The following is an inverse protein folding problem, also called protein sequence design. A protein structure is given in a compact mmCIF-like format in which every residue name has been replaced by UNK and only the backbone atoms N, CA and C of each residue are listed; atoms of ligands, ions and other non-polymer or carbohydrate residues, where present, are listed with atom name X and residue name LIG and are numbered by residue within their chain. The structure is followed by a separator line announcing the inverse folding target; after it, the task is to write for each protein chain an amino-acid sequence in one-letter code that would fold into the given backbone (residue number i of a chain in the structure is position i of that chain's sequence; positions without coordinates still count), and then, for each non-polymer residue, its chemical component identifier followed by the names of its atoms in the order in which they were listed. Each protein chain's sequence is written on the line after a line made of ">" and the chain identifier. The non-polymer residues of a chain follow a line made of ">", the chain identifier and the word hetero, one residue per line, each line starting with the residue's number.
data_IF_630602645051
#
_entry.id   IF_630602645051
#
_cell.length_a   1.000
_cell.length_b   1.000
_cell.length_c   1.000
_cell.angle_alpha   90.00
_cell.angle_beta   90.00
_cell.angle_gamma   90.00
#
_symmetry.space_group_name_H-M   'P 1'
#
loop_
_entity.id
_entity.type
_entity.pdbx_description
1 polymer ?
#
# COMPACT_ATOMS: atom_id res chain seq x y z
N UNK A 1 -1.13 56.38 16.83
CA UNK A 1 -1.61 55.64 17.54
C UNK A 1 -1.56 54.26 16.84
N UNK A 2 -0.05 53.23 17.42
CA UNK A 2 0.05 51.77 16.51
C UNK A 2 -0.24 51.19 17.39
N UNK A 3 -1.38 50.07 17.11
CA UNK A 3 -1.67 48.86 18.31
C UNK A 3 -0.59 47.71 17.95
N UNK A 4 0.13 47.56 18.78
CA UNK A 4 1.23 46.45 18.60
C UNK A 4 0.39 45.51 19.58
N UNK A 5 -0.26 44.29 18.42
CA UNK A 5 -0.98 42.71 18.76
C UNK A 5 0.45 42.06 18.86
N UNK A 6 1.09 41.87 20.43
CA UNK A 6 2.12 40.95 20.45
C UNK A 6 1.40 39.52 20.58
N UNK A 7 1.19 38.86 19.70
CA UNK A 7 1.20 37.61 19.81
C UNK A 7 2.33 36.67 20.55
N UNK A 8 1.72 36.40 21.60
CA UNK A 8 2.15 35.30 22.52
C UNK A 8 2.49 33.47 21.80
N UNK A 9 3.73 33.33 21.12
CA UNK A 9 3.97 32.18 20.87
C UNK A 9 4.10 31.20 21.94
N UNK A 10 2.70 30.12 21.75
CA UNK A 10 2.69 29.16 22.36
C UNK A 10 4.10 28.33 21.89
N UNK A 11 5.10 28.18 23.67
CA UNK A 11 5.90 27.68 23.58
C UNK A 11 5.86 26.05 23.12
N UNK A 12 6.88 25.67 21.85
CA UNK A 12 6.72 24.47 21.46
C UNK A 12 7.14 23.33 22.33
N UNK A 13 6.74 22.16 22.84
CA UNK A 13 6.91 21.72 23.68
C UNK A 13 7.87 20.17 22.65
N UNK A 14 8.52 19.57 22.78
CA UNK A 14 8.84 18.08 22.45
C UNK A 14 8.44 17.23 23.33
N UNK A 15 8.52 15.93 22.80
CA UNK A 15 7.91 14.67 23.73
C UNK A 15 9.31 14.08 24.14
N UNK A 16 9.89 14.10 25.34
CA UNK A 16 10.86 13.43 25.79
C UNK A 16 11.47 12.12 25.53
N UNK A 17 10.23 11.23 24.75
CA UNK A 17 10.85 10.03 23.82
C UNK A 17 10.79 9.92 22.76
N UNK A 18 10.08 10.84 21.72
CA UNK A 18 10.88 10.63 20.28
C UNK A 18 11.29 12.01 19.58
N UNK A 19 10.94 12.59 20.19
CA UNK A 19 11.34 14.17 20.35
C UNK A 19 10.33 15.02 19.60
N UNK A 20 8.69 14.40 19.25
CA UNK A 20 8.55 14.91 18.39
C UNK A 20 7.86 16.45 19.24
N UNK A 21 6.84 17.45 18.58
CA UNK A 21 6.73 18.31 19.06
C UNK A 21 4.57 18.14 19.46
N UNK A 22 5.01 18.48 20.85
CA UNK A 22 3.65 17.99 21.29
C UNK A 22 3.34 19.60 22.18
N UNK A 23 1.59 19.78 22.20
CA UNK A 23 1.11 21.24 22.43
C UNK A 23 0.83 20.67 24.52
N UNK A 24 0.49 22.25 24.86
CA UNK A 24 -0.21 21.84 26.70
C UNK A 24 -1.20 21.75 26.65
N UNK A 25 -1.04 20.47 27.28
CA UNK A 25 -2.48 19.91 27.40
C UNK A 25 -2.73 18.92 27.23
N UNK A 26 -2.07 17.97 26.10
CA UNK A 26 -1.85 16.96 25.90
C UNK A 26 -1.35 15.98 26.92
N UNK A 27 -2.41 14.59 26.86
CA UNK A 27 -1.80 13.57 28.17
C UNK A 27 -1.07 12.70 27.58
N UNK A 28 -1.13 12.58 25.98
CA UNK A 28 -0.03 11.56 25.89
C UNK A 28 0.42 12.35 24.11
N UNK A 29 1.78 11.74 24.10
CA UNK A 29 2.72 11.53 22.37
C UNK A 29 1.64 10.92 21.29
N UNK A 30 1.27 11.90 20.65
CA UNK A 30 -0.11 11.03 19.50
C UNK A 30 1.23 10.24 18.57
N UNK A 31 2.36 10.57 18.21
CA UNK A 31 3.42 9.83 17.53
C UNK A 31 3.98 8.46 18.26
N UNK A 32 4.50 8.27 19.49
CA UNK A 32 4.67 7.36 20.22
C UNK A 32 3.95 6.81 21.69
N UNK A 33 2.90 7.47 21.56
CA UNK A 33 2.15 7.04 22.91
C UNK A 33 2.20 7.50 24.27
N UNK A 34 3.96 8.04 24.25
CA UNK A 34 4.30 8.69 25.87
C UNK A 34 3.46 9.45 26.20
N UNK A 35 3.41 9.03 27.72
CA UNK A 35 2.32 10.22 28.84
C UNK A 35 3.10 11.21 28.78
N UNK A 36 2.34 12.63 29.02
CA UNK A 36 2.88 13.55 29.18
C UNK A 36 2.83 14.59 30.11
N UNK A 37 1.53 13.90 31.12
CA UNK A 37 1.06 14.27 32.49
C UNK A 37 2.05 14.37 33.19
N UNK A 38 3.24 13.77 33.54
CA UNK A 38 4.02 13.47 34.35
C UNK A 38 3.69 12.14 35.46
N UNK A 39 2.92 11.91 35.68
CA UNK A 39 2.05 10.35 36.62
C UNK A 39 2.44 9.32 36.08
N UNK A 40 3.76 9.03 36.72
CA UNK A 40 4.43 7.65 36.48
C UNK A 40 3.45 6.56 37.25
N UNK A 41 3.83 5.44 36.77
CA UNK A 41 2.79 4.15 36.53
C UNK A 41 2.13 3.68 37.93
N UNK A 42 2.50 4.41 39.12
CA UNK A 42 1.79 4.09 40.73
C UNK A 42 1.22 4.56 41.05
N UNK A 43 0.43 5.78 40.37
CA UNK A 43 -0.63 6.83 41.00
C UNK A 43 -2.10 6.05 40.83
N UNK A 44 -2.74 5.44 41.96
CA UNK A 44 -3.95 4.26 41.74
C UNK A 44 -4.96 5.36 41.78
N UNK A 45 -6.04 5.41 41.07
CA UNK A 45 -7.08 7.15 41.33
C UNK A 45 -8.07 6.60 43.04
N UNK A 46 -8.18 8.05 43.52
CA UNK A 46 -8.95 7.95 44.80
C UNK A 46 -10.23 7.48 44.29
N UNK A 47 -11.35 6.74 44.67
CA UNK A 47 -12.43 6.34 44.96
C UNK A 47 -13.28 7.69 45.65
N UNK A 48 -14.44 8.08 44.54
CA UNK A 48 -15.54 8.62 45.11
C UNK A 48 -16.91 8.24 44.82
N UNK A 49 -17.68 7.71 45.77
CA UNK A 49 -18.64 7.49 45.80
C UNK A 49 -19.92 7.25 45.28
N UNK A 50 -20.54 6.59 44.38
CA UNK A 50 -21.76 6.50 43.68
C UNK A 50 -23.14 6.35 43.83
N UNK A 51 -24.17 6.94 44.35
CA UNK A 51 -25.11 6.42 44.81
C UNK A 51 -26.32 6.01 44.02
N UNK A 52 -26.58 4.70 44.04
CA UNK A 52 -27.19 4.10 42.67
C UNK A 52 -28.90 4.23 42.95
N UNK A 53 -29.40 4.50 41.06
CA UNK A 53 -30.70 4.78 41.02
C UNK A 53 -30.92 3.46 40.88
N UNK A 54 -32.64 3.16 41.28
CA UNK A 54 -33.56 1.92 40.91
C UNK A 54 -33.88 1.92 39.39
N UNK A 55 -33.73 0.74 38.82
CA UNK A 55 -34.54 0.57 37.60
C UNK A 55 -35.83 0.40 37.49
N UNK A 56 -36.45 0.51 36.36
CA UNK A 56 -37.36 0.51 35.61
C UNK A 56 -37.71 -0.81 34.57
N UNK A 57 -38.08 -1.65 34.81
CA UNK A 57 -38.32 -3.05 33.78
C UNK A 57 -39.61 -2.91 33.16
N UNK A 58 -39.16 -3.15 31.82
CA UNK A 58 -40.28 -3.09 30.50
C UNK A 58 -39.85 -4.13 29.82
N UNK A 59 -40.38 -5.83 30.21
CA UNK A 59 -40.97 -7.02 29.60
C UNK A 59 -41.01 -6.36 27.64
N UNK A 60 -40.14 -6.81 27.24
CA UNK A 60 -41.04 -7.08 25.73
C UNK A 60 -40.08 -8.11 25.31
N UNK A 61 -41.02 -9.42 24.85
CA UNK A 61 -40.39 -11.07 24.58
C UNK A 61 -40.86 -10.66 23.17
N UNK A 62 -39.55 -11.13 22.64
CA UNK A 62 -39.29 -11.42 21.43
C UNK A 62 -38.67 -12.59 21.22
N UNK A 63 -38.81 -13.88 20.37
CA UNK A 63 -37.82 -15.04 20.58
C UNK A 63 -36.52 -14.67 18.85
N UNK A 64 -35.75 -14.44 19.80
CA UNK A 64 -34.56 -14.23 18.64
C UNK A 64 -33.84 -15.35 18.61
N UNK A 65 -33.43 -16.50 17.72
CA UNK A 65 -32.83 -17.77 17.83
C UNK A 65 -31.37 -16.50 18.01
N UNK A 66 -30.40 -16.52 19.17
CA UNK A 66 -29.39 -16.19 19.43
C UNK A 66 -28.32 -18.19 19.02
N UNK A 67 -27.74 -17.47 17.94
CA UNK A 67 -26.85 -18.18 17.83
C UNK A 67 -25.42 -17.65 18.82
N UNK A 68 -24.97 -18.64 19.43
CA UNK A 68 -24.07 -18.51 20.09
C UNK A 68 -22.75 -18.32 19.54
N UNK A 69 -22.07 -17.43 19.08
CA UNK A 69 -21.06 -16.88 19.15
C UNK A 69 -20.20 -17.28 20.66
N UNK A 70 -19.70 -18.47 20.46
CA UNK A 70 -18.40 -18.56 21.08
C UNK A 70 -17.13 -17.14 21.53
N UNK A 71 -17.52 -16.42 22.67
CA UNK A 71 -16.43 -16.08 22.93
C UNK A 71 -15.09 -16.02 22.26
N UNK A 72 -14.31 -15.66 22.13
CA UNK A 72 -12.70 -15.79 21.34
C UNK A 72 -12.40 -15.59 22.96
N UNK A 73 -11.21 -16.80 23.37
CA UNK A 73 -10.49 -16.21 24.64
C UNK A 73 -9.41 -14.60 24.49
N UNK A 74 -10.23 -14.26 25.73
CA UNK A 74 -9.40 -13.10 26.52
C UNK A 74 -7.83 -13.26 26.19
N UNK A 75 -7.01 -12.75 25.27
CA UNK A 75 -5.50 -12.42 25.30
C UNK A 75 -5.12 -12.17 26.55
N UNK A 76 -4.48 -12.23 27.08
CA UNK A 76 -4.22 -11.37 28.38
C UNK A 76 -2.93 -10.15 27.94
N UNK A 77 -2.90 -9.17 28.42
CA UNK A 77 -1.98 -8.05 28.09
C UNK A 77 -0.75 -8.47 27.72
N UNK A 78 0.23 -7.99 26.83
CA UNK A 78 1.34 -8.67 26.56
C UNK A 78 2.45 -7.76 27.22
N UNK A 79 2.25 -6.88 27.90
CA UNK A 79 3.67 -5.77 29.28
C UNK A 79 2.92 -6.24 30.56
N UNK A 80 1.51 -6.18 30.74
CA UNK A 80 1.49 -6.35 32.76
C UNK A 80 0.56 -7.66 32.69
N UNK A 81 0.02 -8.46 31.80
CA UNK A 81 -0.84 -9.39 32.29
C UNK A 81 -2.40 -9.13 32.50
N UNK A 82 -2.72 -7.75 32.44
CA UNK A 82 -3.83 -7.12 32.50
C UNK A 82 -5.52 -8.11 31.47
N UNK A 83 -6.61 -8.30 31.40
CA UNK A 83 -7.07 -8.70 30.70
C UNK A 83 -8.43 -7.75 30.44
N UNK A 84 -8.25 -6.83 31.01
CA UNK A 84 -9.11 -5.80 30.69
C UNK A 84 -8.55 -4.90 29.43
N UNK A 85 -9.42 -5.04 27.75
CA UNK A 85 -8.54 -4.35 27.30
C UNK A 85 -9.84 -3.66 26.29
N UNK A 86 -9.70 -2.20 26.06
CA UNK A 86 -10.88 -1.40 25.61
C UNK A 86 -11.24 -1.68 24.43
N UNK A 87 -12.21 -0.83 23.54
CA UNK A 87 -12.46 -1.17 22.00
C UNK A 87 -11.59 -0.81 21.38
N UNK A 88 -10.95 -0.11 21.55
CA UNK A 88 -10.15 0.35 20.59
C UNK A 88 -8.24 -0.25 20.60
N UNK A 89 -8.05 -1.43 21.64
CA UNK A 89 -7.40 -2.38 21.47
C UNK A 89 -6.19 -2.14 22.61
N UNK A 90 -6.40 -1.25 23.68
CA UNK A 90 -5.65 -0.71 24.64
C UNK A 90 -5.94 -1.10 26.39
N UNK A 91 -4.87 -1.88 26.53
CA UNK A 91 -4.73 -2.65 28.14
C UNK A 91 -5.02 -0.98 28.80
N UNK A 92 -6.49 -1.46 29.93
CA UNK A 92 -6.72 -0.21 30.48
C UNK A 92 -6.34 -0.13 32.31
N UNK A 93 -5.03 -1.20 31.99
CA UNK A 93 -4.13 -1.30 32.97
C UNK A 93 -3.48 -0.37 33.25
N UNK A 94 -2.13 -0.54 31.89
CA UNK A 94 -1.25 -0.05 31.68
C UNK A 94 -1.06 0.78 30.15
N UNK A 95 -2.10 0.83 29.92
CA UNK A 95 -2.03 2.02 27.85
C UNK A 95 -1.53 1.41 27.39
N UNK A 96 -0.86 0.10 27.08
CA UNK A 96 -0.29 -0.99 25.90
C UNK A 96 -1.47 -1.05 25.12
N UNK A 97 -1.40 -0.79 24.15
CA UNK A 97 -1.92 -1.35 23.06
C UNK A 97 -1.63 -2.64 22.58
N UNK A 98 -2.45 -3.37 22.27
CA UNK A 98 -2.19 -5.06 22.06
C UNK A 98 -2.35 -5.43 20.70
N UNK A 99 -1.34 -6.46 20.06
CA UNK A 99 -1.21 -6.59 18.63
C UNK A 99 -2.96 -6.90 18.12
N UNK A 100 -3.00 -6.72 16.81
CA UNK A 100 -4.29 -6.85 16.47
C UNK A 100 -4.27 -7.62 15.12
N UNK A 101 -4.86 -8.71 14.86
CA UNK A 101 -4.80 -9.72 13.83
C UNK A 101 -5.01 -9.02 12.42
N UNK A 102 -5.08 -7.79 12.07
CA UNK A 102 -4.51 -6.88 11.06
C UNK A 102 -3.14 -6.02 11.13
N UNK A 103 -2.38 -5.99 12.33
CA UNK A 103 -1.23 -5.69 12.42
C UNK A 103 -0.44 -6.38 11.07
N UNK A 104 -0.88 -7.49 10.89
CA UNK A 104 0.03 -8.32 9.86
C UNK A 104 -0.80 -9.08 9.37
N UNK A 105 -0.69 -9.02 8.09
CA UNK A 105 -1.63 -9.84 7.42
C UNK A 105 -1.15 -10.48 5.94
N UNK A 106 -1.30 -11.78 5.77
CA UNK A 106 -0.37 -12.66 5.01
C UNK A 106 -1.76 -13.40 3.72
N UNK A 107 -2.06 -13.29 2.78
CA UNK A 107 -2.99 -13.53 1.55
C UNK A 107 -2.30 -14.85 1.00
N UNK A 108 -2.33 -16.05 0.58
CA UNK A 108 -2.30 -16.53 -0.18
C UNK A 108 -3.46 -17.14 -1.38
N UNK A 109 -2.88 -16.99 -2.44
CA UNK A 109 -3.83 -17.46 -3.47
C UNK A 109 -3.27 -18.29 -4.02
N UNK A 110 -3.96 -19.99 -4.04
CA UNK A 110 -3.21 -21.22 -4.57
C UNK A 110 -3.28 -21.36 -6.50
N UNK A 111 -2.59 -21.90 -6.34
CA UNK A 111 -2.29 -22.17 -8.05
C UNK A 111 -3.40 -22.87 -8.65
N UNK A 112 -3.84 -23.32 -9.81
CA UNK A 112 -5.15 -24.25 -10.13
C UNK A 112 -4.25 -25.33 -10.49
N UNK A 113 -4.60 -26.47 -9.96
CA UNK A 113 -4.31 -28.09 -10.43
C UNK A 113 -2.94 -28.45 -9.71
N UNK A 114 -2.89 -27.58 -8.51
CA UNK A 114 -1.58 -28.18 -7.75
C UNK A 114 -1.86 -29.37 -7.02
N UNK A 115 -1.47 -30.42 -7.46
CA UNK A 115 -2.01 -31.70 -7.21
C UNK A 115 -0.88 -32.41 -6.21
N UNK A 116 -1.23 -33.14 -5.17
CA UNK A 116 -0.71 -33.86 -4.30
C UNK A 116 1.02 -32.91 -3.41
N UNK A 117 0.81 -31.82 -2.54
CA UNK A 117 1.68 -32.16 -1.96
C UNK A 117 3.12 -31.27 -2.05
N UNK A 118 3.04 -30.17 -3.02
CA UNK A 118 3.13 -29.44 -3.38
C UNK A 118 2.40 -27.98 -3.18
N UNK A 119 2.32 -27.06 -2.47
CA UNK A 119 1.51 -25.81 -2.33
C UNK A 119 2.50 -24.63 -3.28
N UNK A 120 1.90 -25.05 -4.43
CA UNK A 120 2.11 -24.03 -5.52
C UNK A 120 1.42 -22.43 -5.42
N UNK A 121 1.49 -21.42 -5.34
CA UNK A 121 1.09 -20.11 -5.14
C UNK A 121 0.73 -19.37 -6.81
N UNK A 122 -0.01 -19.22 -7.15
CA UNK A 122 -0.42 -18.24 -8.47
C UNK A 122 -0.28 -16.69 -8.04
N UNK A 123 -0.11 -16.06 -6.78
CA UNK A 123 -0.30 -15.18 -6.24
C UNK A 123 -0.20 -15.08 -4.50
N UNK A 124 0.57 -13.91 -3.88
CA UNK A 124 0.31 -13.93 -2.67
C UNK A 124 0.55 -12.32 -2.27
N UNK A 125 0.02 -11.87 -1.07
CA UNK A 125 0.17 -10.42 -0.48
C UNK A 125 0.62 -10.80 0.81
N UNK A 126 0.98 -9.73 1.26
CA UNK A 126 1.09 -9.15 2.84
C UNK A 126 1.15 -8.27 3.15
N UNK A 127 0.36 -7.36 4.27
CA UNK A 127 0.73 -6.02 4.76
C UNK A 127 0.78 -6.18 6.01
N UNK A 128 1.87 -5.06 6.58
CA UNK A 128 2.19 -5.03 7.97
C UNK A 128 2.03 -3.67 8.65
N UNK A 129 1.54 -3.25 9.98
CA UNK A 129 1.42 -2.19 10.17
C UNK A 129 2.68 -1.01 10.19
N UNK A 130 3.47 -1.54 9.94
CA UNK A 130 4.76 -0.89 10.49
C UNK A 130 5.39 -0.68 11.60
N UNK A 131 6.11 0.06 11.40
CA UNK A 131 7.06 0.40 13.25
C UNK A 131 6.58 1.64 13.85
N UNK A 132 5.48 2.50 13.19
CA UNK A 132 5.39 4.30 13.87
C UNK A 132 4.15 4.02 14.03
N UNK A 133 3.08 3.60 13.21
CA UNK A 133 1.48 3.48 13.62
C UNK A 133 1.08 2.80 14.42
N UNK A 134 0.01 3.25 14.63
CA UNK A 134 -0.87 2.28 16.45
C UNK A 134 -1.53 1.11 15.42
N UNK A 135 -2.10 1.11 13.90
CA UNK A 135 -2.81 0.40 13.24
C UNK A 135 -2.39 0.18 11.58
N UNK A 136 -3.05 -0.93 11.60
CA UNK A 136 -2.84 -0.79 10.18
C UNK A 136 -3.99 -0.50 9.12
N UNK A 137 -4.06 0.83 8.65
CA UNK A 137 -5.20 1.55 7.98
C UNK A 137 -5.13 1.25 6.80
N UNK A 138 -3.87 0.08 5.92
CA UNK A 138 -4.19 -0.19 4.42
C UNK A 138 -4.94 -1.81 4.46
N UNK A 139 -5.36 -1.84 3.41
CA UNK A 139 -6.22 -3.40 3.21
C UNK A 139 -5.82 -4.34 1.62
N UNK A 140 -5.70 -5.43 1.78
CA UNK A 140 -5.31 -6.09 0.75
C UNK A 140 -6.45 -6.75 0.38
N UNK A 141 -6.71 -7.28 -1.11
CA UNK A 141 -7.27 -8.45 -1.28
C UNK A 141 -6.84 -8.98 -2.40
N UNK A 142 -7.03 -10.25 -2.61
CA UNK A 142 -6.56 -11.49 -3.91
C UNK A 142 -7.50 -12.24 -3.74
N UNK A 143 -7.94 -12.56 -5.13
CA UNK A 143 -9.05 -13.10 -5.59
C UNK A 143 -8.55 -13.84 -6.81
N UNK A 144 -9.53 -15.30 -7.37
CA UNK A 144 -8.93 -15.57 -8.40
C UNK A 144 -10.38 -15.60 -9.38
N UNK A 145 -10.71 -15.81 -10.52
CA UNK A 145 -11.60 -15.69 -11.82
C UNK A 145 -11.12 -16.60 -12.71
N UNK A 146 -12.12 -16.43 -13.63
CA UNK A 146 -11.95 -18.11 -14.79
C UNK A 146 -11.11 -18.12 -15.05
N UNK A 147 -10.16 -16.43 -15.99
CA UNK A 147 -9.28 -16.62 -16.90
C UNK A 147 -8.20 -15.76 -16.08
N UNK A 148 -8.17 -16.14 -14.52
CA UNK A 148 -6.85 -15.16 -14.22
C UNK A 148 -6.87 -14.57 -12.83
N UNK A 149 -6.33 -13.36 -12.02
CA UNK A 149 -5.93 -13.22 -10.52
C UNK A 149 -6.62 -11.97 -10.87
N UNK A 150 -7.39 -11.18 -9.62
CA UNK A 150 -7.82 -9.93 -9.51
C UNK A 150 -6.93 -9.25 -8.23
N UNK A 151 -6.69 -8.21 -8.18
CA UNK A 151 -5.78 -7.67 -6.67
C UNK A 151 -6.35 -6.80 -6.47
N UNK A 152 -6.54 -5.83 -5.28
CA UNK A 152 -6.49 -4.64 -4.97
C UNK A 152 -5.92 -4.15 -3.57
N UNK A 153 -5.14 -3.33 -3.92
CA UNK A 153 -4.74 -2.65 -2.59
C UNK A 153 -4.93 -1.24 -2.50
N UNK A 154 -5.20 -0.94 -1.28
CA UNK A 154 -5.99 0.03 -0.92
C UNK A 154 -5.21 0.75 0.54
N UNK A 155 -4.86 2.31 0.46
CA UNK A 155 -3.90 3.09 1.70
C UNK A 155 -5.43 3.54 2.41
N UNK A 156 -5.87 3.54 3.69
CA UNK A 156 -6.63 4.46 4.27
C UNK A 156 -6.26 5.79 4.65
N UNK A 157 -6.55 6.59 4.11
CA UNK A 157 -6.04 8.04 4.51
C UNK A 157 -6.01 8.53 5.86
N UNK A 158 -4.74 8.57 6.42
CA UNK A 158 -4.91 9.02 7.93
C UNK A 158 -5.09 10.19 8.35
N UNK A 159 -5.87 11.23 8.12
CA UNK A 159 -6.26 12.33 7.83
C UNK A 159 -8.08 12.03 8.20
N UNK A 160 -8.04 11.09 7.46
CA UNK A 160 -9.47 10.72 7.83
C UNK A 160 -10.07 9.69 8.56
N UNK A 161 -11.67 9.65 8.84
CA UNK A 161 -12.33 9.17 10.14
C UNK A 161 -12.16 7.55 9.17
N UNK A 162 -11.57 6.78 10.45
CA UNK A 162 -11.64 4.94 10.45
C UNK A 162 -11.54 4.64 8.40
N UNK A 163 -9.68 5.40 8.83
CA UNK A 163 -9.34 4.87 7.61
C UNK A 163 -9.29 3.48 7.16
N UNK A 164 -8.35 2.83 8.39
CA UNK A 164 -9.00 0.88 8.21
C UNK A 164 -9.92 0.17 7.78
N UNK A 165 -11.50 1.17 8.05
CA UNK A 165 -12.72 0.54 7.55
C UNK A 165 -12.72 1.30 5.76
N UNK A 166 -12.10 2.10 5.26
CA UNK A 166 -12.48 2.82 3.90
C UNK A 166 -11.21 1.59 3.27
N UNK A 167 -10.20 1.62 3.65
CA UNK A 167 -9.03 1.05 2.83
C UNK A 167 -9.55 -0.43 2.64
N UNK A 168 -10.50 -1.36 3.95
CA UNK A 168 -10.82 -2.54 3.86
C UNK A 168 -12.21 -2.19 2.65
N UNK A 169 -13.19 -1.65 2.88
CA UNK A 169 -14.14 -1.62 2.34
C UNK A 169 -14.11 -1.63 0.64
N UNK A 170 -13.17 -0.50 0.16
CA UNK A 170 -12.31 -0.32 -0.77
C UNK A 170 -11.75 -2.01 -1.68
N UNK A 171 -11.31 -2.22 -0.73
CA UNK A 171 -10.60 -3.45 -1.68
C UNK A 171 -11.38 -4.95 -1.53
N UNK A 172 -12.31 -5.17 -0.24
CA UNK A 172 -13.28 -6.56 -0.44
C UNK A 172 -14.05 -6.21 -1.30
N UNK A 173 -14.62 -4.82 -1.95
CA UNK A 173 -15.95 -4.76 -2.32
C UNK A 173 -15.00 -4.61 -4.39
N UNK A 174 -14.35 -4.00 -4.48
CA UNK A 174 -13.48 -4.00 -5.68
C UNK A 174 -12.85 -5.16 -6.26
N UNK A 175 -12.23 -6.34 -5.30
CA UNK A 175 -11.89 -6.98 -5.73
C UNK A 175 -12.95 -8.36 -6.11
N UNK A 176 -14.25 -8.39 -5.06
CA UNK A 176 -15.12 -8.75 -5.46
C UNK A 176 -15.85 -8.57 -6.85
N UNK A 177 -16.31 -7.61 -7.03
CA UNK A 177 -16.63 -7.02 -7.87
C UNK A 177 -16.12 -7.49 -9.68
N UNK A 178 -14.98 -6.99 -9.38
CA UNK A 178 -13.64 -7.19 -10.58
C UNK A 178 -13.91 -8.35 -10.91
N UNK A 179 -13.54 -9.78 -9.92
CA UNK A 179 -13.55 -10.90 -10.16
C UNK A 179 -15.17 -11.39 -11.05
N UNK A 180 -16.58 -11.23 -10.33
CA UNK A 180 -17.75 -11.30 -10.48
C UNK A 180 -17.58 -11.00 -12.08
N UNK A 181 -17.59 -9.72 -12.59
CA UNK A 181 -17.37 -9.19 -13.52
C UNK A 181 -16.73 -9.69 -15.11
N UNK A 182 -15.34 -10.64 -14.49
CA UNK A 182 -14.50 -10.82 -15.39
C UNK A 182 -15.28 -12.09 -15.30
N UNK A 183 -15.58 -13.16 -14.73
CA UNK A 183 -16.30 -14.32 -15.03
C UNK A 183 -17.93 -14.40 -15.46
N UNK A 184 -18.18 -12.99 -15.62
CA UNK A 184 -19.84 -12.72 -16.33
C UNK A 184 -19.11 -12.19 -17.90
N UNK A 185 -17.85 -12.53 -18.48
CA UNK A 185 -17.11 -12.54 -19.90
C UNK A 185 -17.44 -10.49 -19.70
N UNK A 186 -17.13 -9.74 -19.23
CA UNK A 186 -17.11 -8.40 -19.23
C UNK A 186 -15.79 -7.88 -19.78
N UNK A 187 -15.57 -7.04 -20.27
CA UNK A 187 -14.29 -6.27 -20.89
C UNK A 187 -13.14 -5.91 -19.52
N UNK A 188 -11.68 -6.39 -19.91
CA UNK A 188 -11.22 -6.06 -18.26
C UNK A 188 -11.05 -4.45 -18.34
N UNK A 189 -11.01 -3.87 -18.70
CA UNK A 189 -11.47 -1.80 -18.77
C UNK A 189 -12.70 -1.48 -18.13
N UNK A 190 -13.77 -1.99 -18.65
CA UNK A 190 -14.71 -2.17 -18.10
C UNK A 190 -15.14 -2.18 -16.70
N UNK A 191 -15.26 -4.07 -16.72
CA UNK A 191 -14.77 -4.53 -15.17
C UNK A 191 -14.26 -3.50 -14.40
N UNK A 192 -12.93 -3.19 -14.40
CA UNK A 192 -11.69 -2.64 -13.77
C UNK A 192 -12.46 -1.32 -13.48
N UNK A 193 -13.14 -0.27 -13.98
CA UNK A 193 -13.44 1.16 -14.23
C UNK A 193 -14.91 0.76 -13.29
N UNK A 194 -15.34 -0.56 -13.68
CA UNK A 194 -16.79 -0.14 -12.60
C UNK A 194 -16.43 -0.64 -10.98
N UNK A 195 -15.63 -1.97 -11.09
CA UNK A 195 -15.04 -1.97 -9.80
C UNK A 195 -14.33 -1.03 -8.80
N UNK A 196 -13.79 0.04 -9.24
CA UNK A 196 -13.47 0.96 -8.75
C UNK A 196 -14.20 1.86 -7.77
N UNK A 197 -15.54 2.45 -9.22
CA UNK A 197 -16.74 3.05 -9.06
C UNK A 197 -17.42 2.15 -7.60
N UNK A 198 -17.74 1.06 -7.79
CA UNK A 198 -18.46 0.31 -6.65
C UNK A 198 -17.55 0.31 -5.42
N UNK A 199 -16.33 0.18 -5.53
CA UNK A 199 -15.82 0.68 -4.32
C UNK A 199 -15.64 2.01 -3.94
N UNK A 200 -15.73 2.90 -4.09
CA UNK A 200 -16.00 4.40 -4.29
C UNK A 200 -17.91 4.19 -3.88
N UNK A 201 -18.26 4.08 -3.76
CA UNK A 201 -19.31 3.71 -3.64
C UNK A 201 -19.49 2.99 -2.01
N UNK A 202 -18.80 1.92 -1.77
CA UNK A 202 -18.73 1.15 -0.66
C UNK A 202 -18.26 1.97 0.55
N UNK A 203 -16.85 2.24 -0.08
CA UNK A 203 -16.33 3.82 0.82
C UNK A 203 -17.33 5.07 1.47
N UNK A 204 -17.98 5.46 -0.05
CA UNK A 204 -19.11 6.63 0.72
C UNK A 204 -20.00 6.22 2.03
N UNK A 205 -20.31 4.62 1.38
CA UNK A 205 -22.12 4.32 2.31
C UNK A 205 -21.25 4.37 3.55
N UNK A 206 -19.99 4.58 4.20
CA UNK A 206 -19.75 4.49 5.50
C UNK A 206 -19.73 5.90 5.93
N UNK A 207 -19.80 6.88 5.47
CA UNK A 207 -19.94 8.29 5.86
C UNK A 207 -21.70 8.50 6.91
N UNK A 208 -21.17 8.91 8.04
CA UNK A 208 -22.56 9.55 8.65
C UNK A 208 -22.76 10.91 8.22
N UNK A 209 -21.52 11.54 7.40
CA UNK A 209 -21.78 13.17 7.16
C UNK A 209 -20.13 13.13 6.24
N UNK A 210 -20.49 13.91 4.84
CA UNK A 210 -19.06 14.14 4.39
C UNK A 210 -17.80 14.67 4.64
N UNK A 211 -18.11 15.65 6.36
CA UNK A 211 -17.28 16.22 7.11
C UNK A 211 -16.60 14.87 8.27
N UNK A 212 -17.33 13.74 7.88
CA UNK A 212 -16.86 12.48 8.96
C UNK A 212 -16.45 11.38 7.95
N UNK A 213 -16.06 11.88 6.73
CA UNK A 213 -16.13 10.62 5.71
C UNK A 213 -14.84 9.70 5.71
N UNK A 214 -14.29 8.72 6.06
CA UNK A 214 -13.57 7.86 5.74
C UNK A 214 -13.43 7.95 4.26
N UNK A 215 -11.76 7.70 3.85
CA UNK A 215 -10.72 7.82 2.85
C UNK A 215 -10.05 7.07 2.61
N UNK A 216 -9.74 6.79 1.28
CA UNK A 216 -8.66 5.58 1.06
C UNK A 216 -8.31 5.71 -0.33
N UNK A 217 -7.17 5.40 -0.82
CA UNK A 217 -6.26 5.20 -2.31
C UNK A 217 -7.31 3.93 -3.26
N UNK A 218 -6.56 3.89 -3.88
CA UNK A 218 -7.62 2.44 -4.87
C UNK A 218 -6.53 2.09 -5.95
N UNK A 219 -5.94 0.88 -5.73
CA UNK A 219 -5.03 0.46 -7.03
C UNK A 219 -5.54 -1.49 -7.23
N UNK A 220 -5.97 -1.40 -8.28
CA UNK A 220 -6.31 -2.54 -8.53
C UNK A 220 -5.77 -3.37 -9.96
N UNK A 221 -5.04 -4.42 -9.74
CA UNK A 221 -4.37 -5.19 -10.69
C UNK A 221 -5.34 -6.42 -11.35
N UNK A 222 -5.59 -6.69 -12.72
CA UNK A 222 -5.63 -7.84 -13.50
C UNK A 222 -5.32 -8.32 -14.21
N UNK A 223 -5.32 -10.04 -13.79
CA UNK A 223 -4.35 -10.67 -15.31
C UNK A 223 -5.47 -10.89 -15.78
N UNK A 224 -5.63 -11.44 -17.43
CA UNK A 224 -6.57 -11.68 -18.09
C UNK A 224 -5.94 -12.50 -19.17
N UNK A 225 -6.17 -13.50 -19.85
CA UNK A 225 -5.56 -14.31 -21.51
C UNK A 225 -4.03 -13.39 -21.36
N UNK A 226 -3.18 -13.39 -20.70
CA UNK A 226 -1.88 -12.92 -21.08
C UNK A 226 -1.49 -11.55 -20.92
N UNK A 227 -2.98 -10.45 -20.55
CA UNK A 227 -2.59 -9.34 -20.28
C UNK A 227 -2.90 -9.02 -19.30
N UNK A 228 -2.61 -7.36 -18.51
CA UNK A 228 -3.09 -7.23 -17.30
C UNK A 228 -3.39 -5.59 -17.62
N UNK A 229 -4.50 -5.60 -16.45
CA UNK A 229 -5.18 -4.51 -16.52
C UNK A 229 -5.12 -3.54 -14.85
N UNK A 230 -4.68 -2.41 -15.29
CA UNK A 230 -4.55 -1.61 -13.97
C UNK A 230 -5.22 -0.43 -13.77
N UNK A 231 -6.45 -1.18 -12.74
CA UNK A 231 -7.19 0.60 -12.36
C UNK A 231 -6.62 1.28 -10.75
N UNK A 232 -6.42 2.44 -10.89
CA UNK A 232 -6.32 3.31 -9.81
C UNK A 232 -7.21 4.62 -9.73
N UNK A 233 -6.70 5.37 -8.25
CA UNK A 233 -7.06 6.59 -7.79
C UNK A 233 -6.18 6.49 -6.50
N UNK A 234 -5.50 7.99 -6.22
CA UNK A 234 -4.62 7.87 -5.53
C UNK A 234 -3.02 7.97 -5.81
N UNK A 235 -2.15 7.21 -5.16
CA UNK A 235 -1.12 7.31 -4.87
C UNK A 235 -0.50 6.32 -4.90
N UNK A 236 -1.28 4.90 -4.58
CA UNK A 236 -0.97 3.65 -4.42
C UNK A 236 -0.33 2.89 -5.29
N UNK A 237 0.51 2.15 -5.55
CA UNK A 237 1.16 1.89 -7.60
C UNK A 237 0.59 0.68 -7.61
N UNK A 238 1.14 0.45 -8.99
CA UNK A 238 1.43 -0.96 -9.51
C UNK A 238 2.54 -1.20 -10.41
N UNK A 239 3.19 -1.97 -10.26
CA UNK A 239 4.95 -1.77 -11.28
C UNK A 239 4.56 -3.73 -12.22
N UNK A 240 5.39 -3.07 -13.27
CA UNK A 240 5.89 -4.34 -14.04
C UNK A 240 7.55 -4.59 -13.93
N UNK A 241 7.77 -5.97 -13.06
CA UNK A 241 9.33 -6.57 -13.08
C UNK A 241 9.62 -7.28 -13.57
N UNK A 242 10.32 -6.74 -14.83
CA UNK A 242 10.92 -8.07 -15.99
C UNK A 242 11.88 -8.92 -15.19
N UNK A 243 11.49 -10.44 -15.32
CA UNK A 243 12.40 -11.25 -14.75
C UNK A 243 13.53 -11.61 -15.42
N UNK A 244 14.28 -11.20 -16.78
CA UNK A 244 15.58 -11.13 -17.43
C UNK A 244 16.03 -9.54 -17.83
N UNK A 245 16.25 -8.77 -16.66
CA UNK A 245 16.93 -7.80 -16.85
C UNK A 245 17.94 -8.13 -16.26
N UNK A 246 19.18 -7.95 -17.46
CA UNK A 246 20.37 -8.08 -17.15
C UNK A 246 20.92 -7.35 -16.16
N UNK A 247 21.29 -7.62 -15.00
CA UNK A 247 22.07 -7.07 -13.55
C UNK A 247 22.78 -5.68 -14.16
N UNK A 248 22.55 -4.89 -13.68
CA UNK A 248 23.96 -3.92 -13.36
C UNK A 248 24.50 -4.64 -12.41
N UNK A 249 25.71 -5.83 -12.99
CA UNK A 249 26.53 -6.33 -12.30
C UNK A 249 27.78 -5.02 -12.02
N UNK A 250 27.57 -4.61 -10.83
CA UNK A 250 28.79 -4.20 -10.52
C UNK A 250 29.68 -2.57 -11.29
N UNK A 251 29.23 -1.73 -11.39
CA UNK A 251 30.05 -0.64 -11.66
C UNK A 251 30.59 -0.49 -10.32
N UNK A 252 31.87 -1.53 -9.97
CA UNK A 252 32.72 -1.07 -8.68
C UNK A 252 34.00 -0.92 -9.59
N UNK A 253 34.04 0.44 -10.43
CA UNK A 253 35.02 0.69 -10.81
C UNK A 253 36.10 1.57 -9.57
N UNK A 254 36.96 1.12 -9.91
CA UNK A 254 38.31 1.43 -8.68
C UNK A 254 38.98 2.73 -9.87
N UNK A 255 38.65 3.66 -9.57
CA UNK A 255 38.91 5.01 -10.56
C UNK A 255 40.72 5.14 -9.74
N UNK A 256 41.61 4.11 -10.47
CA UNK A 256 43.19 4.75 -10.53
C UNK A 256 43.28 5.79 -11.34
N UNK A 257 44.05 7.07 -10.83
CA UNK A 257 44.88 7.94 -11.09
C UNK A 257 45.38 7.60 -11.79
N UNK A 258 45.59 8.15 -13.25
CA UNK A 258 46.70 8.53 -14.57
C UNK A 258 46.90 9.36 -14.94
N UNK A 259 47.65 10.76 -14.29
CA UNK A 259 47.81 11.67 -14.87
C UNK A 259 48.98 11.91 -16.63
N UNK A 260 47.85 12.54 -17.24
CA UNK A 260 48.90 12.88 -18.39
C UNK A 260 48.06 13.99 -18.85
N UNK A 261 49.08 15.22 -19.30
CA UNK A 261 49.37 16.30 -19.48
C UNK A 261 48.49 16.57 -21.07
N UNK A 262 48.40 17.66 -21.43
CA UNK A 262 47.90 19.11 -22.14
C UNK A 262 47.97 18.68 -23.78
N UNK A 263 46.73 18.98 -24.90
CA UNK A 263 47.07 19.42 -25.92
C UNK A 263 45.76 20.50 -26.36
N UNK A 264 45.80 21.51 -26.37
CA UNK A 264 44.50 22.47 -26.57
C UNK A 264 44.02 22.26 -28.43
N UNK A 265 42.65 23.08 -28.96
CA UNK A 265 41.92 22.96 -30.00
C UNK A 265 40.58 22.85 -29.48
N UNK A 266 40.46 24.44 -30.36
CA UNK A 266 39.07 24.79 -30.13
C UNK A 266 37.78 24.48 -30.69
N UNK A 267 36.68 24.81 -30.49
CA UNK A 267 35.48 25.04 -31.28
C UNK A 267 34.34 24.12 -31.46
N UNK A 268 33.43 24.04 -31.40
CA UNK A 268 32.14 23.23 -31.64
C UNK A 268 31.13 23.52 -30.35
N UNK A 269 30.00 24.29 -30.68
CA UNK A 269 28.95 23.98 -30.41
C UNK A 269 28.16 23.30 -30.00
N UNK A 270 27.47 22.50 -29.20
CA UNK A 270 25.81 22.05 -29.07
C UNK A 270 26.04 20.66 -28.60
N UNK A 271 25.83 20.35 -27.16
CA UNK A 271 24.67 19.15 -27.12
C UNK A 271 25.05 19.06 -25.50
N UNK A 272 24.22 19.70 -24.75
CA UNK A 272 24.14 18.91 -23.68
C UNK A 272 23.21 17.49 -23.41
N UNK A 273 23.71 16.80 -22.19
CA UNK A 273 22.94 15.64 -21.99
C UNK A 273 21.31 15.24 -22.60
N UNK A 274 21.57 14.34 -23.23
CA UNK A 274 20.34 13.63 -23.43
C UNK A 274 18.95 13.54 -22.26
N UNK A 275 18.77 14.23 -21.92
CA UNK A 275 17.30 13.98 -21.35
C UNK A 275 15.97 13.21 -22.25
N UNK A 276 16.14 11.79 -21.84
CA UNK A 276 15.27 11.02 -22.73
C UNK A 276 13.80 12.06 -21.96
N UNK A 277 13.51 12.72 -23.34
CA UNK A 277 12.25 12.64 -22.73
C UNK A 277 11.36 11.88 -22.80
N UNK A 278 10.70 11.35 -21.90
CA UNK A 278 9.42 10.62 -21.86
C UNK A 278 8.12 11.29 -22.97
N UNK A 279 8.39 11.16 -23.76
CA UNK A 279 7.43 11.60 -24.79
C UNK A 279 5.74 10.90 -24.00
N UNK A 280 5.20 11.83 -23.23
CA UNK A 280 3.64 10.97 -23.20
C UNK A 280 3.55 10.96 -24.69
N UNK A 281 3.56 9.46 -25.58
CA UNK A 281 2.85 9.02 -26.48
C UNK A 281 1.45 9.04 -26.59
N UNK A 282 0.77 10.30 -27.00
CA UNK A 282 -1.02 9.96 -27.12
C UNK A 282 -1.33 8.67 -27.46
N UNK A 283 -1.09 7.52 -26.81
CA UNK A 283 -1.82 6.43 -27.34
C UNK A 283 -3.14 6.39 -27.79
N UNK A 284 -3.91 7.13 -28.26
CA UNK A 284 -5.43 6.61 -28.87
C UNK A 284 -5.19 5.87 -30.25
N UNK A 285 -4.73 4.84 -30.30
CA UNK A 285 -4.79 3.82 -31.00
C UNK A 285 -4.58 2.54 -30.15
N UNK A 286 -5.95 1.83 -30.48
CA UNK A 286 -6.04 0.39 -29.75
C UNK A 286 -5.07 -0.77 -30.01
N UNK A 287 -3.80 -0.56 -29.86
CA UNK A 287 -2.60 -1.11 -29.52
C UNK A 287 -2.49 -1.30 -28.03
N UNK A 288 -2.77 -2.39 -27.20
CA UNK A 288 -2.17 -2.43 -26.28
C UNK A 288 -0.33 -2.25 -25.85
N UNK A 289 -0.18 -1.19 -25.01
CA UNK A 289 1.44 -1.00 -24.53
C UNK A 289 1.85 -2.45 -24.43
N UNK A 290 3.32 -2.57 -25.15
CA UNK A 290 3.92 -3.81 -24.22
C UNK A 290 5.01 -3.45 -23.52
N UNK A 291 4.74 -4.95 -22.46
CA UNK A 291 5.88 -4.51 -21.53
C UNK A 291 7.00 -5.21 -21.67
N UNK A 292 8.11 -4.53 -21.69
CA UNK A 292 9.55 -4.77 -21.69
C UNK A 292 9.88 -4.84 -20.57
N UNK A 293 11.45 -3.54 -20.10
CA UNK A 293 11.85 -3.63 -18.74
C UNK A 293 11.11 -3.30 -17.76
N UNK A 294 11.74 -3.24 -16.67
CA UNK A 294 11.01 -3.27 -15.51
C UNK A 294 10.26 -1.17 -15.12
N UNK A 295 9.30 -1.24 -14.87
CA UNK A 295 8.43 0.46 -14.93
C UNK A 295 7.26 0.44 -13.84
N UNK A 296 6.91 1.49 -13.44
CA UNK A 296 5.91 1.82 -12.83
C UNK A 296 4.94 2.05 -13.94
N UNK A 297 3.24 1.24 -13.79
CA UNK A 297 2.29 1.23 -14.33
C UNK A 297 1.18 2.24 -14.52
N UNK A 298 1.39 2.89 -13.14
CA UNK A 298 0.61 4.11 -12.92
C UNK A 298 1.25 5.44 -12.79
N UNK A 299 0.14 6.58 -12.50
CA UNK A 299 0.77 8.06 -12.48
C UNK A 299 0.33 8.17 -11.30
N UNK A 300 0.30 8.74 -10.17
CA UNK A 300 0.08 9.20 -9.24
C UNK A 300 -0.93 10.29 -9.03
N UNK A 301 -1.76 10.41 -8.86
CA UNK A 301 -2.64 11.49 -8.26
C UNK A 301 -2.24 12.11 -7.15
N UNK A 302 -1.23 12.78 -7.04
CA UNK A 302 -0.52 13.45 -6.13
C UNK A 302 -0.02 14.82 -6.50
N UNK A 303 -0.11 16.05 -5.72
CA UNK A 303 0.44 17.22 -6.01
C UNK A 303 1.83 17.40 -7.07
N UNK A 304 2.62 16.53 -6.15
CA UNK A 304 3.89 16.53 -6.93
C UNK A 304 3.68 16.14 -8.26
N UNK A 305 2.80 14.82 -8.95
CA UNK A 305 2.58 14.90 -10.13
C UNK A 305 2.58 16.07 -10.83
N UNK A 306 1.72 16.49 -10.50
CA UNK A 306 0.65 17.50 -10.92
C UNK A 306 2.14 18.41 -11.22
N UNK A 307 2.61 19.36 -10.71
CA UNK A 307 3.61 19.96 -10.74
C UNK A 307 4.95 19.74 -11.80
N UNK A 308 5.22 18.51 -11.52
CA UNK A 308 6.15 17.91 -12.66
C UNK A 308 5.67 18.16 -14.32
N UNK A 309 4.13 17.60 -14.15
CA UNK A 309 3.25 17.37 -15.77
C UNK A 309 2.98 18.99 -15.98
N UNK A 310 2.84 19.36 -15.22
CA UNK A 310 2.40 21.51 -15.53
C UNK A 310 4.12 21.82 -15.91
N UNK A 311 5.55 21.38 -16.12
CA UNK A 311 6.57 21.68 -15.97
C UNK A 311 6.77 22.42 -14.64
N UNK A 312 6.79 22.38 -13.81
CA UNK A 312 6.84 24.03 -12.48
C UNK A 312 7.81 23.29 -11.77
N UNK A 313 7.87 22.07 -11.54
CA UNK A 313 9.19 21.79 -10.82
C UNK A 313 9.93 20.58 -11.33
N UNK A 314 10.78 19.99 -11.58
CA UNK A 314 11.51 19.08 -12.01
C UNK A 314 10.86 18.12 -10.86
N UNK A 315 11.14 17.01 -11.10
CA UNK A 315 10.75 15.21 -10.45
C UNK A 315 11.70 15.60 -8.84
N UNK A 316 12.36 15.51 -9.11
CA UNK A 316 13.74 15.75 -7.55
C UNK A 316 13.10 17.10 -6.93
N UNK A 317 12.83 17.91 -7.42
CA UNK A 317 12.66 19.17 -6.65
C UNK A 317 10.83 18.92 -6.20
N UNK A 318 9.79 18.09 -6.85
CA UNK A 318 8.61 17.94 -6.09
C UNK A 318 8.36 16.60 -5.31
N UNK A 319 9.30 15.60 -5.34
CA UNK A 319 9.63 15.03 -4.08
C UNK A 319 10.31 15.63 -2.93
N UNK A 320 11.12 16.59 -3.28
CA UNK A 320 11.54 17.50 -1.82
C UNK A 320 10.86 18.21 -1.26
N UNK A 321 9.68 18.46 -2.24
CA UNK A 321 8.42 19.30 -1.26
C UNK A 321 8.22 19.53 -0.52
N UNK A 322 7.27 19.68 0.90
CA UNK A 322 6.49 19.47 1.90
C UNK A 322 5.44 18.97 1.18
N UNK A 323 4.76 19.27 0.10
CA UNK A 323 3.74 18.69 -0.42
C UNK A 323 3.73 17.51 -1.22
N UNK A 324 5.06 16.89 -1.51
CA UNK A 324 5.10 15.64 -2.00
C UNK A 324 4.38 14.41 -2.14
N UNK A 325 3.75 14.29 -1.09
CA UNK A 325 2.76 13.16 -0.30
C UNK A 325 1.55 13.75 -0.36
N UNK A 326 1.32 15.00 -0.68
CA UNK A 326 -0.56 15.12 -0.70
C UNK A 326 -1.23 14.66 -2.08
N UNK A 327 -2.01 13.78 -1.86
CA UNK A 327 -3.28 12.96 -2.75
C UNK A 327 -4.25 14.22 -3.01
N UNK A 328 -4.43 14.54 -4.50
CA UNK A 328 -5.33 15.25 -5.16
C UNK A 328 -6.67 13.89 -5.53
N UNK A 329 -6.70 13.18 -5.35
CA UNK A 329 -8.08 12.56 -5.92
C UNK A 329 -7.63 10.57 -4.62
N UNK A 330 -9.15 10.14 -4.26
CA UNK A 330 -9.26 9.29 -3.08
C UNK A 330 -10.53 9.00 -3.33
N UNK A 331 -11.08 7.00 -2.87
CA UNK A 331 -12.37 6.93 -2.85
C UNK A 331 -13.08 7.82 -1.02
N UNK A 332 -13.67 8.34 -1.23
CA UNK A 332 -14.32 9.08 -0.53
C UNK A 332 -15.67 9.65 -0.27
N UNK A 333 -16.88 10.00 0.23
CA UNK A 333 -17.68 10.84 0.56
C UNK A 333 -17.57 12.85 0.23
N UNK A 334 -16.46 12.49 0.11
CA UNK A 334 -16.03 13.84 0.65
C UNK A 334 -15.21 14.36 -0.88
N UNK A 335 -14.72 13.16 -1.80
CA UNK A 335 -14.43 13.03 -2.87
C UNK A 335 -15.53 13.83 -4.24
N UNK A 336 -14.98 15.06 -4.71
CA UNK A 336 -15.92 15.85 -5.42
C UNK A 336 -16.64 14.65 -6.79
N UNK A 337 -16.11 14.13 -7.05
CA UNK A 337 -15.90 12.94 -8.53
C UNK A 337 -15.11 11.86 -8.28
N UNK A 338 -14.94 10.83 -8.14
CA UNK A 338 -14.54 9.31 -8.56
C UNK A 338 -13.93 9.48 -10.14
N UNK A 339 -12.91 9.23 -10.54
CA UNK A 339 -12.25 8.96 -11.78
C UNK A 339 -11.53 8.26 -12.00
N UNK A 340 -11.66 7.04 -11.96
CA UNK A 340 -11.00 6.32 -12.44
C UNK A 340 -9.62 6.01 -13.15
N UNK A 341 -8.69 6.27 -13.37
CA UNK A 341 -7.66 5.75 -14.36
C UNK A 341 -7.56 4.28 -14.38
N UNK A 342 -7.79 3.95 -15.99
CA UNK A 342 -7.89 2.24 -16.60
C UNK A 342 -6.65 2.14 -17.46
N UNK A 343 -5.80 1.35 -17.38
CA UNK A 343 -4.45 0.63 -18.58
C UNK A 343 -4.78 -0.49 -18.53
N UNK A 344 -4.46 -0.62 -19.98
CA UNK A 344 -4.39 -2.53 -20.10
C UNK A 344 -2.74 -2.62 -20.86
N UNK A 345 -2.18 -3.74 -20.07
CA UNK A 345 -0.84 -3.90 -20.76
C UNK A 345 -0.59 -5.29 -21.62
N UNK A 346 0.25 -6.00 -22.46
CA UNK A 346 0.67 -6.95 -22.75
C UNK A 346 2.15 -7.56 -22.13
N UNK A 347 2.52 -8.07 -21.20
CA UNK A 347 4.12 -8.69 -21.03
C UNK A 347 4.49 -9.41 -22.67
N UNK A 348 5.50 -8.63 -22.27
CA UNK A 348 6.65 -9.13 -23.83
C UNK A 348 7.24 -10.35 -23.36
N UNK A 349 7.06 -10.64 -21.84
CA UNK A 349 8.34 -11.76 -21.46
C UNK A 349 7.78 -12.48 -20.07
N UNK A 350 8.43 -13.33 -18.74
CA UNK A 350 8.14 -13.52 -18.27
C UNK A 350 8.51 -12.14 -16.73
N UNK A 351 8.14 -12.05 -15.52
CA UNK A 351 7.97 -11.08 -15.03
C UNK A 351 6.67 -11.34 -13.86
N UNK A 352 6.75 -10.24 -12.55
CA UNK A 352 6.02 -9.84 -11.85
C UNK A 352 5.04 -8.81 -11.63
N UNK A 353 4.03 -9.05 -11.52
CA UNK A 353 3.56 -7.63 -11.35
C UNK A 353 3.28 -7.25 -10.22
N UNK A 354 3.68 -6.25 -9.35
CA UNK A 354 3.18 -6.08 -7.77
C UNK A 354 2.67 -4.86 -7.49
N UNK A 355 1.83 -4.81 -6.85
CA UNK A 355 0.60 -3.78 -6.60
C UNK A 355 0.93 -3.51 -4.81
N UNK A 356 1.50 -2.29 -4.45
CA UNK A 356 1.02 -1.55 -3.49
C UNK A 356 0.84 -0.15 -3.02
N UNK A 357 1.26 0.07 -1.50
CA UNK A 357 0.71 1.08 -0.89
C UNK A 357 1.94 1.72 -0.88
N UNK A 358 2.03 3.28 -0.64
CA UNK A 358 3.08 4.00 -0.55
C UNK A 358 3.86 3.57 0.54
N UNK A 359 3.62 2.82 1.74
CA UNK A 359 5.13 2.52 2.83
C UNK A 359 6.17 1.54 1.79
N UNK A 360 5.81 0.75 0.72
CA UNK A 360 7.00 0.70 0.28
C UNK A 360 7.67 1.26 -0.42
N UNK A 361 6.70 2.13 -1.84
CA UNK A 361 7.38 2.64 -2.94
C UNK A 361 7.98 4.13 -2.20
N UNK A 362 7.73 4.75 -0.72
CA UNK A 362 8.50 5.41 -0.57
C UNK A 362 10.10 4.94 0.05
N UNK A 363 10.44 4.00 0.14
CA UNK A 363 11.64 3.31 0.59
C UNK A 363 12.34 3.29 -1.18
N UNK A 364 11.37 2.56 -2.08
CA UNK A 364 12.10 2.05 -3.22
C UNK A 364 11.27 2.27 -4.45
N UNK A 365 10.93 3.85 -5.21
CA UNK A 365 10.49 4.21 -5.71
C UNK A 365 10.53 3.65 -7.34
N UNK A 366 11.92 3.07 -7.32
CA UNK A 366 12.06 2.74 -8.75
C UNK A 366 12.17 1.35 -9.11
N UNK A 367 11.16 0.77 -10.12
CA UNK A 367 11.08 -0.37 -10.52
C UNK A 367 12.35 -1.48 -10.68
N UNK A 368 13.38 -1.07 -11.16
CA UNK A 368 14.53 -1.61 -11.01
C UNK A 368 14.96 -2.12 -9.95
N UNK A 369 15.20 -1.54 -8.69
CA UNK A 369 15.13 -1.37 -7.05
C UNK A 369 14.95 -2.50 -6.88
N UNK A 370 13.24 -2.50 -6.99
CA UNK A 370 12.02 -3.91 -6.84
C UNK A 370 12.72 -4.57 -6.79
N UNK A 371 12.91 -4.91 -8.12
CA UNK A 371 13.14 -6.16 -9.16
C UNK A 371 14.43 -6.74 -8.85
N UNK A 372 15.31 -5.91 -8.45
CA UNK A 372 16.80 -6.12 -7.59
C UNK A 372 16.61 -6.80 -6.37
N UNK A 373 15.74 -6.56 -5.40
CA UNK A 373 15.55 -6.59 -4.37
C UNK A 373 14.75 -8.11 -4.47
N UNK A 374 13.99 -8.61 -5.27
CA UNK A 374 12.89 -10.17 -5.54
C UNK A 374 14.33 -10.68 -6.46
N UNK A 375 14.96 -10.37 -7.23
CA UNK A 375 16.16 -11.04 -7.58
C UNK A 375 16.87 -11.60 -6.52
N UNK A 376 17.72 -10.56 -5.72
CA UNK A 376 18.70 -11.57 -4.75
C UNK A 376 17.93 -12.77 -3.90
N UNK A 377 19.22 -13.32 -3.98
CA UNK A 377 19.20 -14.70 -3.01
C UNK A 377 18.63 -14.23 -1.53
N UNK A 378 17.69 -15.38 -1.47
CA UNK A 378 17.10 -15.18 -0.06
C UNK A 378 18.24 -15.38 0.89
N UNK A 379 18.92 -15.14 1.60
CA UNK A 379 20.22 -15.09 2.82
C UNK A 379 20.06 -15.92 3.67
N UNK A 380 19.02 -16.57 4.05
CA UNK A 380 18.45 -17.25 5.44
C UNK A 380 17.59 -18.31 4.54
N UNK A 381 16.72 -18.68 3.36
CA UNK A 381 16.05 -20.04 3.00
C UNK A 381 17.00 -21.12 2.87
N UNK A 382 16.18 -21.99 3.88
CA UNK A 382 17.05 -23.34 3.41
C UNK A 382 17.03 -23.66 1.70
N UNK A 383 17.94 -24.31 1.58
CA UNK A 383 17.93 -24.87 -0.08
C UNK A 383 16.88 -25.51 -0.73
N UNK A 384 15.52 -25.29 -1.18
CA UNK A 384 14.78 -25.53 -1.71
C UNK A 384 14.94 -25.92 -2.99
N UNK A 385 14.24 -26.60 -3.66
CA UNK A 385 14.61 -26.62 -5.47
C UNK A 385 14.50 -25.44 -6.08
N UNK A 386 15.74 -25.26 -6.75
CA UNK A 386 16.06 -23.92 -7.75
C UNK A 386 14.74 -23.61 -8.67
N UNK A 387 13.36 -23.53 -8.60
CA UNK A 387 12.74 -22.82 -9.05
C UNK A 387 12.89 -20.80 -9.36
N UNK A 388 12.76 -20.52 -10.38
CA UNK A 388 13.03 -18.85 -10.63
C UNK A 388 12.42 -18.35 -9.65
N UNK A 389 12.53 -16.35 -9.81
CA UNK A 389 12.40 -15.60 -9.05
C UNK A 389 10.83 -15.76 -8.73
N UNK A 390 10.06 -16.22 -9.67
CA UNK A 390 8.35 -16.69 -9.89
C UNK A 390 8.10 -17.52 -9.04
N UNK A 391 8.78 -17.85 -8.54
CA UNK A 391 8.26 -19.80 -7.83
C UNK A 391 7.91 -19.22 -6.35
N UNK A 392 8.09 -18.17 -5.09
CA UNK A 392 7.46 -17.97 -4.12
C UNK A 392 6.81 -16.58 -4.10
N UNK A 393 5.61 -16.42 -4.58
CA UNK A 393 5.01 -15.14 -4.26
C UNK A 393 4.78 -14.40 -2.90
N UNK A 394 4.73 -15.50 -1.65
CA UNK A 394 4.71 -14.98 -0.75
C UNK A 394 6.01 -14.68 0.28
N UNK A 395 7.00 -15.53 -0.55
CA UNK A 395 8.48 -15.07 0.13
C UNK A 395 8.74 -13.79 -0.80
N UNK A 396 8.45 -13.44 -1.45
CA UNK A 396 8.54 -12.01 -2.80
C UNK A 396 7.99 -11.31 -1.42
N UNK A 397 6.66 -11.12 -1.30
CA UNK A 397 5.99 -10.43 -0.21
C UNK A 397 6.50 -9.96 0.76
N UNK A 398 7.15 -10.87 1.23
CA UNK A 398 7.52 -11.04 2.62
C UNK A 398 8.88 -10.24 3.09
N UNK A 399 10.00 -10.55 1.72
CA UNK A 399 10.97 -9.91 1.65
C UNK A 399 10.80 -8.02 1.32
N UNK A 400 9.74 -7.76 0.52
CA UNK A 400 9.42 -6.53 -0.06
C UNK A 400 8.95 -5.88 1.44
N UNK A 401 8.11 -6.48 2.47
CA UNK A 401 7.22 -5.90 3.78
C UNK A 401 9.04 -5.67 4.35
N UNK A 402 9.79 -6.99 4.88
CA UNK A 402 11.14 -6.83 5.44
C UNK A 402 11.97 -5.40 5.21
N UNK A 403 11.85 -5.45 3.83
CA UNK A 403 13.40 -4.47 3.21
C UNK A 403 12.34 -2.98 3.78
N UNK A 404 10.99 -2.62 3.44
CA UNK A 404 10.42 -1.71 4.02
C UNK A 404 10.83 -1.32 5.15
N UNK A 405 10.42 -2.09 6.55
CA UNK A 405 10.36 -2.24 7.96
C UNK A 405 12.18 -1.96 8.55
N UNK A 406 12.57 -2.79 7.64
CA UNK A 406 14.12 -2.44 7.87
C UNK A 406 14.58 -0.97 7.66
N UNK A 407 14.03 -0.20 6.58
CA UNK A 407 14.65 1.18 6.12
C UNK A 407 14.23 1.80 6.56
N UNK A 408 13.10 1.83 7.85
CA UNK A 408 12.24 2.46 8.54
C UNK A 408 11.12 2.41 8.78
N UNK A 409 10.31 1.99 8.39
CA UNK A 409 8.38 1.16 8.40
C UNK A 409 7.97 2.58 9.16
N UNK A 410 8.16 3.70 8.28
CA UNK A 410 7.44 4.93 8.96
C UNK A 410 5.68 4.54 8.65
N UNK A 411 5.48 4.11 7.38
CA UNK A 411 4.09 3.64 7.29
C UNK A 411 3.46 2.64 7.76
N UNK A 412 2.17 2.13 7.11
CA UNK A 412 1.71 0.50 6.70
C UNK A 412 2.61 0.49 5.20
N UNK A 413 2.92 -1.06 5.34
CA UNK A 413 2.96 -1.68 4.25
C UNK A 413 2.38 -2.55 3.35
N UNK A 414 1.90 -2.20 2.19
CA UNK A 414 1.04 -3.49 1.84
C UNK A 414 1.30 -4.04 0.71
N UNK A 415 1.97 -4.80 0.06
CA UNK A 415 2.13 -5.12 -0.99
C UNK A 415 0.98 -6.83 -2.07
N UNK A 416 1.27 -6.69 -2.77
CA UNK A 416 0.51 -7.94 -4.00
C UNK A 416 1.70 -8.50 -4.98
N UNK A 417 1.79 -9.51 -5.22
CA UNK A 417 2.68 -10.16 -5.92
C UNK A 417 2.14 -11.37 -6.57
N UNK A 418 2.11 -10.82 -7.99
CA UNK A 418 1.86 -11.85 -8.96
C UNK A 418 2.76 -12.26 -10.06
N UNK A 419 3.49 -13.48 -10.11
CA UNK A 419 4.39 -13.68 -10.91
C UNK A 419 3.75 -14.19 -12.13
N UNK A 420 3.99 -13.55 -13.33
CA UNK A 420 3.65 -13.78 -14.98
C UNK A 420 4.40 -14.60 -15.54
N UNK A 421 4.21 -15.98 -15.96
CA UNK A 421 5.29 -17.01 -16.71
C UNK A 421 5.34 -16.63 -18.14
N UNK A 422 6.31 -16.64 -18.99
CA UNK A 422 6.15 -16.41 -20.50
C UNK A 422 5.03 -16.32 -21.33
N UNK A 423 4.65 -15.73 -21.72
CA UNK A 423 3.46 -16.02 -22.92
C UNK A 423 3.59 -17.19 -23.43
N UNK A 424 2.73 -18.25 -23.51
CA UNK A 424 2.83 -19.45 -23.98
C UNK A 424 2.88 -19.09 -25.94
N UNK A 425 4.04 -19.09 -26.43
CA UNK A 425 4.41 -19.29 -27.37
C UNK A 425 3.17 -20.28 -28.39
N UNK A 426 2.57 -20.01 -28.48
CA UNK A 426 1.72 -21.00 -29.51
C UNK A 426 2.35 -21.18 -30.92
N UNK A 427 2.84 -22.30 -31.14
CA UNK A 427 3.38 -23.01 -32.39
C UNK A 427 2.26 -23.37 -32.87
N UNK A 428 1.80 -22.55 -33.84
CA UNK A 428 0.95 -23.38 -35.21
C UNK A 428 1.60 -24.13 -35.89
N UNK A 429 0.93 -25.34 -35.38
CA UNK A 429 1.36 -26.57 -36.24
C UNK A 429 0.77 -26.46 -37.77
N UNK A 430 1.19 -25.99 -38.43
CA UNK A 430 0.94 -25.66 -39.61
C UNK A 430 1.18 -27.57 -40.32
N UNK A 431 0.45 -27.95 -40.15
CA UNK A 431 0.84 -29.78 -40.37
C UNK A 431 0.68 -29.49 -42.23
N UNK A 432 1.82 -29.42 -42.93
CA UNK A 432 1.48 -29.73 -44.08
C UNK A 432 1.11 -31.05 -44.83
N UNK A 433 -0.36 -30.58 -45.73
CA UNK A 433 -0.87 -31.99 -45.99
C UNK A 433 -0.42 -31.78 -47.51
#
# INVERSE_FOLDING_TARGET
>A
VTDEQTGTKAAELSCPTCGEIVYAGEKFCEECGHRLDGRGPDSAPDTLGGVPREGVTIKQSSSSVRSRRTAAPVRPCTGCGGTAIDADGYCENCGLRQPADRDHVEIELPAPGAANGTRRLAAAGASDRGLRYSRNEDALALLAHSAGIATVVSDGVGSSQRPEDASRAAADTGAAELAARLDSGEDPEDATRAAALKAAEAVAALAASPSEAPSCTYVSAVTHDGSVTVGWVGDSRAYWLAADEPGTAGASGTSEAGASEAGGGSGGDGDGPDTAEFAVADLDTGDMAELGPSRQLTEDDSWAAIMVAEGALTEAEAEAHPNAHVITAWLGADAEEVRPHVRTFRPAGPGTLLVCSDGLWNYFPAAADLAALLAAPAREAAPGPADGPGADPLGAARTLVRRALDAGGRDNITVAVIPLPSPATTQSTEQER
#
